data_IF_802040482560
#
_entry.id   IF_802040482560
#
_cell.length_a   1.000
_cell.length_b   1.000
_cell.length_c   1.000
_cell.angle_alpha   90.00
_cell.angle_beta   90.00
_cell.angle_gamma   90.00
#
_symmetry.space_group_name_H-M   'P 1'
#
loop_
_entity.id
_entity.type
_entity.pdbx_description
1 polymer ?
#
# COMPACT_ATOMS: atom_id res chain seq x y z
N UNK A 1 37.04 -1.50 -50.05
CA UNK A 1 35.85 -0.57 -50.11
C UNK A 1 35.84 0.67 -48.36
N UNK A 2 34.67 1.74 -48.37
CA UNK A 2 34.61 2.04 -47.70
C UNK A 2 33.14 2.00 -47.14
N UNK A 3 33.55 2.15 -45.35
CA UNK A 3 32.25 1.69 -44.46
C UNK A 3 30.71 2.33 -45.20
N UNK A 4 30.97 3.46 -45.36
CA UNK A 4 29.62 3.95 -46.25
C UNK A 4 29.07 3.31 -47.43
N UNK A 5 30.11 2.27 -48.20
CA UNK A 5 29.77 1.72 -48.98
C UNK A 5 29.14 0.14 -48.78
N UNK A 6 29.82 -0.13 -47.74
CA UNK A 6 28.79 -1.43 -47.12
C UNK A 6 27.80 -1.19 -46.64
N UNK A 7 27.44 -0.08 -45.87
CA UNK A 7 26.18 0.16 -45.38
C UNK A 7 25.15 0.26 -46.57
N UNK A 8 25.42 1.09 -47.62
CA UNK A 8 24.48 1.53 -48.56
C UNK A 8 24.61 0.04 -49.29
N UNK A 9 25.43 -1.04 -49.31
CA UNK A 9 25.28 -2.40 -50.07
C UNK A 9 24.35 -3.09 -48.87
N UNK A 10 24.26 -3.09 -48.10
CA UNK A 10 23.06 -3.39 -47.04
C UNK A 10 21.80 -3.17 -47.54
N UNK A 11 21.63 -1.83 -47.19
CA UNK A 11 20.53 -1.17 -47.81
C UNK A 11 19.83 -1.20 -48.75
N UNK A 12 20.45 -1.44 -49.60
CA UNK A 12 20.10 -1.45 -51.12
C UNK A 12 19.81 -3.56 -50.76
N UNK A 13 20.64 -4.34 -50.48
CA UNK A 13 20.09 -5.58 -50.45
C UNK A 13 18.99 -5.87 -49.84
N UNK A 14 18.55 -5.18 -48.61
CA UNK A 14 17.19 -5.60 -47.71
C UNK A 14 16.34 -4.37 -48.65
N UNK A 15 16.31 -4.31 -49.46
CA UNK A 15 15.43 -3.09 -49.74
C UNK A 15 14.85 -3.92 -51.51
N UNK A 16 16.06 -4.79 -51.87
CA UNK A 16 15.25 -5.96 -52.59
C UNK A 16 14.31 -6.87 -52.50
N UNK A 17 13.14 -6.78 -53.34
CA UNK A 17 12.06 -7.67 -52.61
C UNK A 17 12.66 -8.87 -52.93
N UNK A 18 11.72 -9.63 -52.02
CA UNK A 18 11.96 -10.92 -51.17
C UNK A 18 12.36 -12.29 -52.40
N UNK A 19 12.24 -12.56 -53.51
CA UNK A 19 12.70 -13.44 -54.78
C UNK A 19 14.22 -13.33 -55.32
N UNK A 20 14.82 -12.44 -54.60
CA UNK A 20 16.08 -11.53 -55.15
C UNK A 20 17.40 -12.45 -54.56
N UNK A 21 17.83 -12.50 -53.07
CA UNK A 21 18.31 -13.02 -52.32
C UNK A 21 19.20 -14.42 -52.86
N UNK A 22 20.01 -14.19 -53.89
CA UNK A 22 21.04 -15.40 -54.09
C UNK A 22 21.96 -15.76 -52.87
N UNK A 23 21.64 -16.85 -52.05
CA UNK A 23 22.75 -17.36 -51.15
C UNK A 23 23.92 -17.16 -51.66
N UNK A 24 24.53 -18.04 -52.83
CA UNK A 24 25.66 -18.36 -53.50
C UNK A 24 26.18 -16.89 -53.59
N UNK A 25 25.69 -16.08 -54.40
CA UNK A 25 26.06 -14.67 -54.44
C UNK A 25 26.12 -13.97 -53.19
N UNK A 26 25.14 -13.06 -52.79
CA UNK A 26 25.06 -12.44 -51.88
C UNK A 26 25.19 -12.52 -50.50
N UNK A 27 25.80 -13.58 -50.28
CA UNK A 27 26.24 -14.45 -48.63
C UNK A 27 27.58 -13.60 -48.16
N UNK A 28 28.33 -13.93 -49.12
CA UNK A 28 29.92 -13.52 -48.76
C UNK A 28 30.04 -12.54 -49.11
N UNK A 29 29.16 -11.58 -49.72
CA UNK A 29 29.53 -9.66 -49.50
C UNK A 29 28.55 -9.58 -48.46
N UNK A 30 27.68 -9.76 -48.15
CA UNK A 30 27.05 -9.62 -46.96
C UNK A 30 27.48 -9.77 -45.72
N UNK A 31 28.56 -10.49 -44.82
CA UNK A 31 29.29 -10.94 -44.17
C UNK A 31 30.18 -10.27 -44.08
N UNK A 32 31.16 -9.95 -45.38
CA UNK A 32 32.10 -9.22 -45.41
C UNK A 32 31.41 -7.84 -45.06
N UNK A 33 30.38 -7.27 -45.60
CA UNK A 33 29.96 -6.07 -45.34
C UNK A 33 29.47 -5.50 -43.99
N UNK A 34 29.21 -6.82 -43.23
CA UNK A 34 28.79 -7.03 -41.99
C UNK A 34 30.34 -6.69 -40.79
N UNK A 35 31.34 -7.73 -41.41
CA UNK A 35 32.40 -7.39 -40.17
C UNK A 35 32.61 -6.32 -40.76
N UNK A 36 33.12 -5.24 -41.97
CA UNK A 36 33.74 -4.39 -42.24
C UNK A 36 33.13 -3.43 -41.24
N UNK A 37 31.67 -3.26 -41.01
CA UNK A 37 31.20 -2.22 -40.17
C UNK A 37 31.40 -2.53 -38.27
N UNK A 38 31.88 -1.39 -37.74
CA UNK A 38 31.85 -1.60 -36.23
C UNK A 38 30.56 -2.01 -35.56
N UNK A 39 30.28 -2.08 -34.73
CA UNK A 39 29.15 -2.93 -34.00
C UNK A 39 28.60 -1.66 -33.63
N UNK A 40 29.08 -0.50 -33.17
CA UNK A 40 28.32 0.93 -32.59
C UNK A 40 27.23 1.24 -34.29
N UNK A 41 28.46 1.20 -35.12
CA UNK A 41 27.75 1.71 -36.20
C UNK A 41 26.94 1.20 -37.17
N UNK A 42 26.54 -0.12 -36.70
CA UNK A 42 25.71 -1.18 -37.08
C UNK A 42 24.42 -1.47 -36.24
N UNK A 43 24.51 -0.76 -35.09
CA UNK A 43 23.23 -0.55 -34.24
C UNK A 43 22.69 0.55 -34.05
N UNK A 44 23.52 1.92 -34.83
CA UNK A 44 22.89 2.66 -35.14
C UNK A 44 22.32 2.86 -36.73
N UNK A 45 22.66 2.39 -37.64
CA UNK A 45 22.00 1.54 -38.94
C UNK A 45 20.94 0.87 -38.46
N UNK A 46 20.91 -0.33 -37.82
CA UNK A 46 19.67 -1.07 -37.36
C UNK A 46 18.32 -0.29 -36.71
N UNK A 47 18.86 0.69 -35.98
CA UNK A 47 18.17 1.66 -34.98
C UNK A 47 16.97 2.62 -36.23
N UNK A 48 17.96 2.64 -37.40
CA UNK A 48 17.68 3.51 -38.15
C UNK A 48 16.16 3.24 -39.19
N UNK A 49 16.66 2.01 -39.20
CA UNK A 49 15.56 1.16 -40.11
C UNK A 49 14.42 1.42 -39.90
N UNK A 50 13.64 1.28 -40.84
CA UNK A 50 11.92 1.37 -40.66
C UNK A 50 11.57 -0.26 -39.84
N UNK A 51 10.50 -0.55 -39.71
CA UNK A 51 9.77 -1.89 -39.09
C UNK A 51 9.77 -2.87 -40.07
N UNK A 52 9.70 -2.32 -41.78
CA UNK A 52 10.07 -2.91 -42.49
C UNK A 52 11.47 -3.34 -42.69
N UNK A 53 11.92 -2.48 -43.11
CA UNK A 53 13.41 -2.81 -43.22
C UNK A 53 13.95 -3.35 -42.40
N UNK A 54 13.58 -3.59 -41.21
CA UNK A 54 14.33 -4.66 -39.91
C UNK A 54 14.00 -6.34 -40.36
N UNK A 55 12.73 -6.04 -40.50
CA UNK A 55 11.93 -7.31 -40.98
C UNK A 55 12.25 -7.95 -42.24
N UNK A 56 13.09 -6.94 -43.35
CA UNK A 56 13.59 -7.47 -44.41
C UNK A 56 15.09 -7.88 -44.24
N UNK A 57 15.77 -7.15 -43.01
CA UNK A 57 17.12 -7.13 -42.82
C UNK A 57 17.09 -8.56 -42.18
N UNK A 58 16.06 -8.76 -41.13
CA UNK A 58 16.33 -9.96 -40.30
C UNK A 58 16.06 -11.33 -41.27
N UNK A 59 15.43 -11.06 -42.43
CA UNK A 59 15.03 -12.38 -43.27
C UNK A 59 16.69 -12.49 -44.01
N UNK A 60 17.25 -11.15 -44.49
CA UNK A 60 18.41 -11.07 -45.29
C UNK A 60 19.62 -12.02 -44.76
N UNK A 61 20.11 -11.50 -43.20
CA UNK A 61 20.76 -12.15 -42.08
C UNK A 61 20.38 -13.68 -42.31
N UNK A 62 19.37 -13.77 -41.79
CA UNK A 62 18.98 -15.30 -41.81
C UNK A 62 19.43 -16.15 -43.05
N UNK A 63 19.00 -15.29 -44.03
CA UNK A 63 19.32 -16.37 -45.29
C UNK A 63 20.99 -16.39 -45.52
N UNK A 64 21.25 -15.19 -45.38
CA UNK A 64 23.36 -15.11 -45.32
C UNK A 64 23.84 -15.46 -44.82
N UNK A 65 23.44 -15.77 -43.53
CA UNK A 65 24.46 -15.66 -42.17
C UNK A 65 24.52 -17.31 -41.72
N UNK A 66 22.80 -17.27 -42.16
CA UNK A 66 22.90 -18.76 -40.95
C UNK A 66 22.18 -18.52 -40.11
N UNK A 67 21.58 -19.34 -39.35
CA UNK A 67 20.83 -19.13 -38.19
C UNK A 67 21.62 -19.11 -37.05
N UNK A 68 22.99 -19.56 -36.75
CA UNK A 68 23.68 -19.12 -35.60
C UNK A 68 24.33 -18.18 -35.46
N UNK A 69 24.77 -17.97 -36.84
CA UNK A 69 25.33 -16.64 -36.37
C UNK A 69 24.45 -15.28 -36.94
N UNK A 70 23.69 -15.12 -37.28
CA UNK A 70 22.32 -14.47 -37.31
C UNK A 70 21.95 -14.79 -35.64
N UNK A 71 21.47 -15.50 -34.98
CA UNK A 71 21.40 -15.47 -33.70
C UNK A 71 22.24 -14.84 -32.80
N UNK A 72 23.70 -14.72 -33.08
CA UNK A 72 24.45 -13.89 -32.00
C UNK A 72 24.33 -12.28 -31.98
N UNK A 73 24.13 -12.36 -33.41
CA UNK A 73 24.23 -11.07 -33.80
C UNK A 73 22.90 -10.26 -33.57
N UNK A 74 22.09 -10.62 -33.84
CA UNK A 74 20.33 -10.44 -33.38
C UNK A 74 20.70 -10.45 -31.54
N UNK A 75 21.20 -10.99 -31.13
CA UNK A 75 21.52 -11.04 -29.49
C UNK A 75 21.96 -10.10 -29.00
N UNK A 76 23.02 -9.30 -30.01
CA UNK A 76 24.10 -8.17 -29.83
C UNK A 76 23.24 -6.89 -30.24
N UNK A 77 22.63 -6.93 -31.05
CA UNK A 77 21.76 -6.19 -31.91
C UNK A 77 20.17 -5.60 -31.34
N UNK A 78 19.69 -6.56 -30.96
CA UNK A 78 18.06 -6.41 -30.24
C UNK A 78 18.24 -6.66 -28.67
N UNK A 79 18.70 -8.09 -28.49
CA UNK A 79 17.88 -8.65 -26.97
C UNK A 79 18.85 -8.26 -25.94
N UNK A 80 20.37 -7.66 -26.35
CA UNK A 80 21.28 -7.12 -25.11
C UNK A 80 20.61 -5.60 -25.13
N UNK A 81 20.47 -4.65 -25.99
CA UNK A 81 20.14 -3.25 -25.90
C UNK A 81 18.29 -3.75 -25.15
N UNK A 82 17.50 -4.24 -25.42
CA UNK A 82 16.11 -4.20 -25.16
C UNK A 82 16.15 -4.83 -23.99
N UNK A 83 17.35 -5.39 -23.32
CA UNK A 83 17.19 -6.19 -21.84
C UNK A 83 17.65 -5.19 -20.72
N UNK A 84 18.99 -4.56 -21.40
CA UNK A 84 19.42 -2.87 -20.45
C UNK A 84 18.41 -1.97 -20.67
N UNK A 85 17.38 -1.91 -21.61
CA UNK A 85 16.51 -0.72 -21.15
C UNK A 85 15.13 -1.51 -20.01
N UNK A 86 15.00 -2.76 -20.20
CA UNK A 86 13.89 -3.56 -19.36
C UNK A 86 14.14 -3.27 -18.19
N UNK A 87 15.76 -3.79 -18.00
CA UNK A 87 16.43 -3.49 -16.57
C UNK A 87 16.07 -2.56 -15.84
N UNK A 88 16.72 -1.62 -16.68
CA UNK A 88 16.45 -0.26 -16.03
C UNK A 88 15.06 0.46 -15.61
N UNK A 89 13.88 0.12 -16.48
CA UNK A 89 12.77 0.13 -16.08
C UNK A 89 11.85 -0.31 -15.18
N UNK A 90 12.80 -1.62 -14.74
CA UNK A 90 11.97 -2.65 -13.78
C UNK A 90 13.00 -2.05 -12.54
N UNK A 91 14.25 -1.78 -12.90
CA UNK A 91 14.92 -1.15 -11.35
C UNK A 91 14.35 0.30 -10.61
N UNK A 92 13.77 0.84 -11.62
CA UNK A 92 13.36 2.08 -11.30
C UNK A 92 12.07 2.00 -11.12
N UNK A 93 11.26 1.10 -11.67
CA UNK A 93 9.42 0.87 -11.09
C UNK A 93 9.53 0.05 -9.24
N UNK A 94 10.96 -0.65 -9.49
CA UNK A 94 10.59 -1.81 -7.86
C UNK A 94 11.41 -0.44 -6.92
N UNK A 95 12.01 0.39 -7.05
CA UNK A 95 12.88 1.61 -6.66
C UNK A 95 11.19 2.46 -6.07
N UNK A 96 10.86 2.85 -6.96
CA UNK A 96 9.19 3.89 -7.07
C UNK A 96 8.36 2.83 -5.82
N UNK A 97 8.43 1.85 -6.69
CA UNK A 97 7.51 0.85 -5.46
C UNK A 97 7.73 0.99 -3.89
N UNK A 98 9.03 0.50 -3.38
CA UNK A 98 9.48 0.23 -2.56
C UNK A 98 9.32 1.70 -2.14
N UNK A 99 9.60 3.26 -2.74
CA UNK A 99 9.34 4.09 -2.16
C UNK A 99 8.01 4.89 -1.25
N UNK A 100 7.08 4.19 -2.28
CA UNK A 100 5.64 4.18 -1.66
C UNK A 100 5.21 3.22 -0.90
N UNK A 101 5.53 2.16 -0.69
CA UNK A 101 5.32 1.21 0.41
C UNK A 101 6.39 2.19 1.73
N UNK A 102 7.36 1.97 1.98
CA UNK A 102 8.03 3.04 3.25
C UNK A 102 7.27 3.97 3.45
N UNK A 103 6.38 5.11 2.98
CA UNK A 103 5.89 6.09 2.97
C UNK A 103 4.89 5.12 3.69
N UNK A 104 3.57 4.64 3.03
CA UNK A 104 2.44 3.61 3.71
C UNK A 104 2.58 3.00 4.57
N UNK A 105 4.23 2.85 5.05
CA UNK A 105 4.55 1.72 6.03
C UNK A 105 4.57 2.94 7.82
N UNK A 106 5.15 4.14 6.92
CA UNK A 106 5.73 5.23 8.34
C UNK A 106 4.05 5.40 8.60
N UNK A 107 3.25 6.02 7.41
CA UNK A 107 2.17 6.85 8.11
C UNK A 107 1.14 5.87 8.88
N UNK A 108 1.11 4.29 8.59
CA UNK A 108 0.23 3.22 9.43
C UNK A 108 1.41 3.18 11.03
N UNK A 109 2.39 3.36 10.63
CA UNK A 109 3.22 3.37 12.20
C UNK A 109 2.65 4.05 13.00
N UNK A 110 2.71 5.99 12.32
CA UNK A 110 2.10 6.91 13.07
C UNK A 110 0.58 6.63 13.61
N UNK A 111 0.21 6.16 12.98
CA UNK A 111 -2.05 5.97 12.87
C UNK A 111 -2.03 4.70 13.99
N UNK A 112 -1.16 3.75 14.05
CA UNK A 112 -1.13 3.20 14.98
C UNK A 112 -0.68 3.50 16.46
N UNK A 113 0.31 4.26 16.63
CA UNK A 113 0.74 5.11 17.49
C UNK A 113 -0.17 5.82 18.39
N UNK A 114 -0.56 6.35 17.36
CA UNK A 114 -1.83 7.64 17.55
C UNK A 114 -3.01 6.92 18.49
N UNK A 115 -3.79 5.80 18.05
CA UNK A 115 -4.70 5.16 18.39
C UNK A 115 -4.19 4.54 19.69
N UNK A 116 -2.59 4.08 19.67
CA UNK A 116 -2.43 3.36 21.23
C UNK A 116 -2.17 4.43 22.44
N UNK A 117 -1.98 5.08 22.44
CA UNK A 117 -2.12 6.86 22.90
C UNK A 117 -3.77 6.64 23.81
N UNK A 118 -4.51 6.91 22.59
CA UNK A 118 -5.71 7.09 22.37
C UNK A 118 -6.22 6.16 23.50
N UNK A 119 -6.36 4.67 23.19
CA UNK A 119 -6.61 4.04 23.86
C UNK A 119 -6.16 3.83 24.99
N UNK A 120 -4.67 3.78 25.49
CA UNK A 120 -4.41 3.90 27.22
C UNK A 120 -4.69 5.10 27.50
N UNK A 121 -5.65 6.28 26.86
CA UNK A 121 -6.41 7.54 27.62
C UNK A 121 -7.80 7.09 28.06
N UNK A 122 -8.16 6.40 27.42
CA UNK A 122 -9.83 5.91 27.20
C UNK A 122 -9.80 5.10 28.98
N UNK A 123 -8.49 4.12 28.80
CA UNK A 123 -8.31 2.93 30.01
C UNK A 123 -8.40 3.63 30.68
N UNK A 124 -7.46 4.58 31.00
CA UNK A 124 -7.30 5.42 32.49
C UNK A 124 -8.66 6.18 32.90
N UNK A 125 -9.43 6.71 31.69
CA UNK A 125 -10.49 7.45 32.19
C UNK A 125 -11.72 6.71 32.71
N UNK A 126 -11.52 4.95 32.18
CA UNK A 126 -12.79 4.21 32.51
C UNK A 126 -12.68 3.72 34.28
N UNK A 127 -11.34 3.60 33.75
CA UNK A 127 -10.49 2.84 35.53
C UNK A 127 -11.22 4.19 36.49
N UNK A 128 -11.13 5.68 36.04
CA UNK A 128 -11.19 6.38 37.36
C UNK A 128 -12.71 6.12 37.27
N UNK A 129 -13.63 6.29 36.22
CA UNK A 129 -15.13 6.49 36.32
C UNK A 129 -15.78 5.09 37.20
N UNK A 130 -15.11 3.71 36.74
CA UNK A 130 -15.51 3.04 37.65
C UNK A 130 -15.35 3.24 39.19
N UNK A 131 -13.58 3.45 39.29
CA UNK A 131 -13.69 3.68 41.26
C UNK A 131 -14.71 5.86 41.75
N UNK A 132 -14.85 6.07 40.60
CA UNK A 132 -15.98 6.98 41.18
C UNK A 132 -17.30 6.29 41.56
N UNK A 133 -17.96 5.25 40.46
CA UNK A 133 -19.03 5.00 40.16
C UNK A 133 -18.85 3.67 41.85
N UNK A 134 -18.04 3.24 42.17
CA UNK A 134 -17.90 2.26 43.14
C UNK A 134 -18.05 3.27 44.37
N UNK A 135 -17.53 4.48 44.63
CA UNK A 135 -17.59 5.13 45.80
C UNK A 135 -18.86 6.30 45.70
N UNK A 136 -19.34 6.23 44.65
CA UNK A 136 -21.16 6.56 44.75
C UNK A 136 -22.08 5.32 45.37
N UNK A 137 -21.52 4.12 44.83
CA UNK A 137 -22.34 3.10 45.58
C UNK A 137 -22.40 3.09 46.82
N UNK A 138 -21.12 2.96 47.61
CA UNK A 138 -20.67 2.77 48.86
C UNK A 138 -21.53 3.94 49.73
N UNK A 139 -21.98 5.60 48.87
CA UNK A 139 -22.14 6.55 50.07
C UNK A 139 -23.33 6.29 49.42
N UNK A 140 -24.05 5.76 48.75
CA UNK A 140 -25.80 5.30 48.67
C UNK A 140 -25.94 4.55 49.80
N UNK A 141 -25.20 3.44 49.86
CA UNK A 141 -25.71 2.97 50.77
C UNK A 141 -25.41 3.35 52.37
N UNK A 142 -24.63 4.28 52.20
CA UNK A 142 -25.08 4.86 53.80
C UNK A 142 -25.68 5.28 53.62
N UNK A 143 -25.86 6.43 52.77
CA UNK A 143 -27.24 7.31 52.86
C UNK A 143 -28.40 6.53 53.20
N UNK A 144 -28.81 5.49 52.51
CA UNK A 144 -29.89 4.54 52.60
C UNK A 144 -29.58 4.18 54.07
N UNK A 145 -28.96 3.47 54.74
CA UNK A 145 -28.54 2.96 55.94
C UNK A 145 -28.55 4.50 57.18
N UNK A 146 -28.78 5.59 56.56
CA UNK A 146 -28.66 6.78 57.87
C UNK A 146 -30.48 7.04 57.57
N UNK A 147 -31.20 6.59 56.54
CA UNK A 147 -32.50 6.43 56.33
C UNK A 147 -33.29 5.94 56.65
N UNK A 148 -32.70 4.85 56.73
CA UNK A 148 -33.36 3.59 57.25
C UNK A 148 -33.70 3.68 58.95
N UNK A 149 -32.57 4.71 59.58
CA UNK A 149 -32.16 4.88 61.27
C UNK A 149 -33.21 6.15 61.40
N UNK A 150 -33.51 7.29 60.52
CA UNK A 150 -34.11 8.13 60.95
C UNK A 150 -35.97 7.83 60.87
N UNK A 151 -35.95 7.07 60.08
CA UNK A 151 -37.56 6.15 59.81
C UNK A 151 -37.70 5.63 61.09
N UNK A 152 -37.02 5.04 61.75
CA UNK A 152 -36.64 3.98 63.00
C UNK A 152 -37.37 4.83 64.31
N UNK A 153 -36.45 6.41 64.23
CA UNK A 153 -36.07 7.29 65.14
C UNK A 153 -37.39 8.15 65.06
N UNK A 154 -38.08 8.61 63.86
CA UNK A 154 -39.39 8.86 64.04
C UNK A 154 -40.32 8.01 64.38
N UNK A 155 -40.66 6.93 64.01
CA UNK A 155 -41.23 5.78 64.40
C UNK A 155 -41.27 5.48 66.02
N UNK A 156 -40.21 5.44 66.85
CA UNK A 156 -40.35 5.59 68.02
C UNK A 156 -40.40 7.05 68.51
N UNK A 157 -40.67 8.02 68.46
CA UNK A 157 -41.22 9.24 69.03
C UNK A 157 -42.29 9.60 68.63
N UNK A 158 -43.14 9.16 67.31
CA UNK A 158 -44.50 8.88 67.17
C UNK A 158 -45.25 7.58 68.62
N UNK A 159 -44.83 6.81 68.76
CA UNK A 159 -45.32 5.61 69.34
C UNK A 159 -45.31 6.41 70.62
N UNK A 160 -44.21 7.17 71.22
CA UNK A 160 -44.04 7.38 72.41
C UNK A 160 -45.04 9.01 72.61
N UNK A 161 -45.21 10.00 71.36
CA UNK A 161 -46.26 10.55 71.63
C UNK A 161 -48.18 10.53 71.70
N UNK A 162 -47.44 9.14 70.91
CA UNK A 162 -49.17 8.73 71.41
C UNK A 162 -49.45 7.67 72.86
N UNK A 163 -48.03 7.88 73.52
CA UNK A 163 -48.06 7.09 74.87
C UNK A 163 -48.38 8.03 75.53
N UNK A 164 -47.87 9.69 75.40
CA UNK A 164 -47.98 10.64 76.17
C UNK A 164 -49.94 10.81 76.04
N UNK A 165 -49.63 10.88 75.12
CA UNK A 165 -51.41 11.11 74.48
C UNK A 165 -52.02 10.62 75.49
N UNK A 166 -52.54 9.19 75.83
CA UNK A 166 -52.61 8.74 76.49
C UNK A 166 -52.90 8.87 78.37
N UNK A 167 -51.90 9.47 78.29
CA UNK A 167 -51.70 9.81 79.80
C UNK A 167 -52.42 11.71 80.26
N UNK A 168 -52.40 12.19 79.19
CA UNK A 168 -53.16 13.67 79.12
C UNK A 168 -54.44 13.20 78.95
N UNK A 169 -54.73 13.64 80.28
CA UNK A 169 -56.47 13.29 80.69
C UNK A 169 -57.20 14.42 79.49
N UNK A 170 -58.49 13.96 78.65
CA UNK A 170 -59.23 14.74 77.93
C UNK A 170 -59.52 15.99 78.04
N UNK A 171 -58.83 16.79 77.35
CA UNK A 171 -59.46 17.96 77.07
C UNK A 171 -60.95 17.86 76.93
N UNK A 172 -61.79 18.46 77.61
CA UNK A 172 -63.31 18.29 77.53
C UNK A 172 -63.79 17.63 78.11
N UNK A 173 -63.25 17.16 79.55
CA UNK A 173 -64.08 16.38 80.70
C UNK A 173 -64.90 17.53 81.93
N UNK A 174 -64.43 18.85 81.39
CA UNK A 174 -64.88 20.26 82.27
C UNK A 174 -65.94 20.88 81.21
N UNK A 175 -67.27 20.38 80.71
CA UNK A 175 -68.29 21.27 80.27
C UNK A 175 -69.59 20.28 80.34
N UNK A 176 -69.84 19.56 80.93
CA UNK A 176 -70.78 18.93 81.32
C UNK A 176 -71.34 19.00 82.88
N UNK A 177 -71.80 20.07 83.22
CA UNK A 177 -72.31 20.90 84.66
C UNK A 177 -72.25 22.20 84.70
N UNK A 178 -73.45 22.82 84.03
CA UNK A 178 -74.07 23.77 84.77
C UNK A 178 -75.74 23.86 83.65
#
# INVERSE_FOLDING_TARGET
MEIKNYVKFIKHLISQTPLIIDPSRDSFRFQEALAAIPTEKLRSFYQGLTSEERRRFHYTANVCLGYEAWSRLYDELVVQETRARLSDRLEEAIAHKEQELEKTRDSLEEELSRLEKENQTLLRENLKLQAELDKLQQDFQVLKGQQQKLLELVERYKNLLQEVKRFLPPENAHLSAK
#
